data_IF_311480922864
#
_entry.id   IF_311480922864
#
_cell.length_a   1.000
_cell.length_b   1.000
_cell.length_c   1.000
_cell.angle_alpha   90.00
_cell.angle_beta   90.00
_cell.angle_gamma   90.00
#
_symmetry.space_group_name_H-M   'P 1'
#
loop_
_entity.id
_entity.type
_entity.pdbx_description
1 polymer ?
#
# COMPACT_ATOMS: atom_id res chain seq x y z
N UNK A 1 -7.23 9.85 -1.81
CA UNK A 1 -6.19 9.33 -1.46
C UNK A 1 -5.97 8.49 -3.17
N UNK A 2 -4.87 8.36 -3.63
CA UNK A 2 -4.11 7.69 -4.71
C UNK A 2 -3.38 6.70 -4.55
N UNK A 3 -2.64 6.68 -3.52
CA UNK A 3 -2.01 5.39 -2.98
C UNK A 3 -1.97 4.80 -1.56
N UNK A 4 -2.07 3.48 -1.25
CA UNK A 4 -2.02 2.67 -0.72
C UNK A 4 -0.85 1.44 -0.11
N UNK A 5 -0.26 1.38 0.23
CA UNK A 5 0.78 0.73 1.04
C UNK A 5 0.42 -0.43 1.96
N UNK A 6 -0.24 -1.54 1.88
CA UNK A 6 -0.86 -2.22 2.34
C UNK A 6 0.54 -2.98 3.22
N UNK A 7 -0.05 -3.54 4.30
CA UNK A 7 0.51 -4.63 5.26
C UNK A 7 0.77 -5.64 4.75
N UNK A 8 -0.50 -6.93 4.17
CA UNK A 8 0.23 -7.89 3.27
C UNK A 8 1.16 -8.98 3.25
N UNK A 9 1.53 -9.56 4.05
CA UNK A 9 2.27 -10.43 5.05
C UNK A 9 1.71 -11.72 3.60
N UNK A 10 1.62 -11.50 2.74
CA UNK A 10 1.33 -12.72 2.18
C UNK A 10 0.84 -13.94 3.12
N UNK A 11 -0.08 -14.01 3.29
CA UNK A 11 -0.62 -14.64 4.05
C UNK A 11 -2.36 -14.52 3.23
N UNK A 12 -2.92 -15.97 3.12
CA UNK A 12 -3.88 -16.02 2.24
C UNK A 12 -5.10 -15.28 2.55
N UNK A 13 -4.98 -15.45 3.76
CA UNK A 13 -6.83 -15.01 4.78
C UNK A 13 -6.11 -13.41 4.65
N UNK A 14 -5.16 -12.82 5.17
CA UNK A 14 -4.47 -11.60 5.79
C UNK A 14 -4.81 -10.61 4.61
N UNK A 15 -4.49 -11.08 3.41
CA UNK A 15 -4.46 -10.27 1.58
C UNK A 15 -5.73 -9.88 1.39
N UNK A 16 -6.54 -11.65 1.50
CA UNK A 16 -8.03 -11.10 0.86
C UNK A 16 -8.82 -10.46 1.94
N UNK A 17 -8.35 -10.14 3.01
CA UNK A 17 -9.31 -9.52 4.28
C UNK A 17 -8.82 -8.12 4.34
N UNK A 18 -7.89 -7.30 4.43
CA UNK A 18 -7.17 -6.44 3.96
C UNK A 18 -7.87 -6.06 2.70
N UNK A 19 -7.87 -6.79 1.46
CA UNK A 19 -7.72 -5.98 0.42
C UNK A 19 -9.55 -5.98 0.58
N UNK A 20 -10.30 -6.68 1.05
CA UNK A 20 -11.68 -6.10 1.23
C UNK A 20 -11.81 -4.82 2.10
N UNK A 21 -11.63 -4.77 3.10
CA UNK A 21 -11.20 -3.87 4.10
C UNK A 21 -10.82 -2.57 3.45
N UNK A 22 -9.88 -2.49 2.69
CA UNK A 22 -8.83 -1.25 1.63
C UNK A 22 -10.08 -1.51 1.29
N UNK A 23 -11.14 -1.75 0.03
CA UNK A 23 -12.65 -1.60 -1.10
C UNK A 23 -13.61 -1.38 0.06
N UNK A 24 -14.17 -1.40 1.29
CA UNK A 24 -15.04 -1.40 1.85
C UNK A 24 -15.09 -0.07 2.36
N UNK A 25 -13.36 0.23 2.88
CA UNK A 25 -13.33 2.16 3.41
C UNK A 25 -13.02 2.96 2.63
N UNK A 26 -12.73 2.88 1.41
CA UNK A 26 -12.49 3.22 0.40
C UNK A 26 -13.74 3.59 -0.59
N UNK A 27 -13.93 2.65 -0.72
CA UNK A 27 -15.22 2.95 -1.41
C UNK A 27 -15.23 3.10 -2.90
N UNK A 28 -16.22 3.79 -4.09
CA UNK A 28 -15.50 3.89 -4.83
C UNK A 28 -14.35 5.40 -5.35
N UNK A 29 -13.90 5.64 -4.44
CA UNK A 29 -12.26 5.84 -4.06
C UNK A 29 -11.36 4.75 -4.47
N UNK A 30 -11.80 3.57 -4.04
CA UNK A 30 -10.31 2.31 -3.88
C UNK A 30 -10.13 2.18 -5.81
N UNK A 31 -10.99 2.62 -7.05
CA UNK A 31 -10.76 2.87 -8.41
C UNK A 31 -9.48 3.83 -8.24
N UNK A 32 -9.20 4.39 -7.92
CA UNK A 32 -8.35 5.14 -8.28
C UNK A 32 -7.01 5.46 -7.32
N UNK A 33 -7.26 4.25 -6.41
CA UNK A 33 -5.80 4.15 -5.47
C UNK A 33 -5.51 3.10 -5.84
N UNK A 34 -3.59 3.08 -5.64
CA UNK A 34 -2.87 1.95 -6.40
C UNK A 34 -2.58 1.74 -5.15
N UNK A 35 -2.55 0.08 -4.88
CA UNK A 35 -2.09 -0.62 -4.05
C UNK A 35 -0.82 -1.37 -4.18
N UNK A 36 0.36 -1.03 -3.19
CA UNK A 36 1.64 -2.49 -3.21
C UNK A 36 1.59 -2.66 -2.13
N UNK A 37 2.55 -3.56 -1.58
CA UNK A 37 2.98 -4.16 -0.52
C UNK A 37 4.35 -4.23 -0.77
N UNK A 38 5.09 -3.54 0.37
CA UNK A 38 6.61 -3.47 -0.52
C UNK A 38 7.66 -4.39 0.11
N UNK A 39 6.77 -5.48 1.44
CA UNK A 39 7.15 -6.81 2.20
C UNK A 39 7.25 -7.75 0.78
N UNK A 40 6.97 -7.47 -0.24
CA UNK A 40 7.30 -8.33 -1.65
C UNK A 40 8.77 -8.51 -1.72
N UNK A 41 9.75 -6.99 -1.58
CA UNK A 41 11.01 -7.08 -1.43
C UNK A 41 11.61 -7.06 -0.39
N UNK A 42 10.97 -6.54 0.52
CA UNK A 42 11.94 -6.50 1.56
C UNK A 42 11.91 -7.05 3.20
N UNK A 43 10.86 -8.46 2.86
CA UNK A 43 10.39 -8.82 3.97
C UNK A 43 9.48 -8.33 4.91
N UNK A 44 9.49 -9.34 5.65
CA UNK A 44 8.50 -8.69 7.10
C UNK A 44 9.14 -8.31 8.01
N UNK A 45 9.67 -6.81 8.50
CA UNK A 45 11.19 -6.56 9.01
C UNK A 45 10.44 -6.51 10.87
N UNK A 46 9.24 -6.76 11.18
CA UNK A 46 8.58 -6.94 12.35
C UNK A 46 8.49 -5.72 12.72
N UNK A 47 9.08 -5.30 13.95
CA UNK A 47 9.08 -3.75 14.93
C UNK A 47 9.33 -3.05 13.64
N UNK A 48 10.68 -2.71 12.66
CA UNK A 48 10.68 -2.15 11.90
C UNK A 48 9.61 -2.05 10.28
N UNK A 49 8.85 -3.23 10.19
CA UNK A 49 8.09 -2.92 9.17
C UNK A 49 7.19 -1.49 9.30
N UNK A 50 6.53 -1.02 9.99
CA UNK A 50 5.88 0.42 9.65
C UNK A 50 6.65 1.66 9.13
N UNK A 51 7.90 1.91 9.94
CA UNK A 51 8.85 2.85 9.19
C UNK A 51 9.08 3.08 7.93
N UNK A 52 9.35 1.32 7.86
CA UNK A 52 10.15 1.32 6.28
C UNK A 52 8.99 1.74 5.00
N UNK A 53 7.87 0.70 5.72
CA UNK A 53 6.42 1.12 5.03
C UNK A 53 6.21 2.62 4.56
N UNK A 54 6.43 3.49 5.95
CA UNK A 54 5.56 4.56 5.81
C UNK A 54 6.80 5.33 4.84
N UNK A 55 8.11 5.53 5.08
CA UNK A 55 9.37 5.69 4.47
C UNK A 55 8.88 5.77 2.57
N UNK A 56 8.72 4.37 2.39
CA UNK A 56 8.43 3.92 0.97
C UNK A 56 6.77 4.60 0.46
N UNK A 57 5.89 4.17 1.18
CA UNK A 57 5.34 5.52 0.76
C UNK A 57 5.21 7.20 0.65
N UNK A 58 6.26 7.80 1.23
CA UNK A 58 6.58 9.34 1.49
C UNK A 58 6.83 9.66 0.00
N UNK A 59 7.82 8.42 -0.39
CA UNK A 59 8.88 8.22 -1.41
C UNK A 59 8.07 8.16 -2.50
N UNK A 60 6.91 7.01 -2.35
CA UNK A 60 6.45 7.10 -3.88
C UNK A 60 5.39 8.36 -3.46
N UNK A 61 4.60 9.30 -3.07
CA UNK A 61 4.34 9.92 -3.04
C UNK A 61 5.08 11.69 -3.74
N UNK A 62 6.46 11.53 -3.11
CA UNK A 62 7.50 12.72 -3.97
C UNK A 62 8.20 12.46 -5.38
N UNK A 63 8.53 10.99 -5.43
CA UNK A 63 8.64 10.63 -6.59
C UNK A 63 7.85 10.42 -8.10
N UNK A 64 6.26 10.37 -7.19
CA UNK A 64 5.22 9.88 -8.18
C UNK A 64 5.25 9.19 -8.53
N UNK A 65 5.99 7.76 -7.98
CA UNK A 65 6.07 6.41 -8.36
C UNK A 65 5.84 5.26 -7.50
N UNK A 66 5.10 4.46 -7.23
CA UNK A 66 4.76 3.56 -6.85
C UNK A 66 5.44 2.41 -7.01
N UNK A 67 5.94 2.00 -6.10
CA UNK A 67 6.95 0.53 -5.89
C UNK A 67 6.17 -0.49 -6.54
N UNK A 68 6.57 -1.56 -7.27
CA UNK A 68 5.84 -2.64 -7.40
C UNK A 68 5.39 -4.00 -6.12
N UNK A 69 4.28 -4.40 -6.37
CA UNK A 69 4.12 -5.36 -5.83
C UNK A 69 5.08 -7.20 -6.42
N UNK A 70 6.51 -7.25 -5.78
CA UNK A 70 6.88 -8.47 -6.81
C UNK A 70 6.77 -9.62 -6.36
N UNK A 71 6.97 -10.60 -7.32
CA UNK A 71 6.99 -12.17 -7.06
C UNK A 71 5.26 -12.44 -6.90
N UNK A 72 4.39 -11.82 -7.62
CA UNK A 72 2.93 -12.29 -8.53
C UNK A 72 3.13 -13.12 -9.57
N UNK A 73 2.65 -14.28 -9.35
CA UNK A 73 2.79 -15.24 -11.24
C UNK A 73 1.17 -15.70 -10.67
N UNK A 74 0.92 -15.49 -9.74
CA UNK A 74 -1.16 -15.89 -9.80
C UNK A 74 -1.40 -14.99 -8.97
N UNK A 75 -2.00 -13.99 -9.38
CA UNK A 75 -3.04 -12.78 -8.41
C UNK A 75 -4.26 -13.90 -7.79
N UNK A 76 -4.53 -13.74 -6.09
CA UNK A 76 -5.66 -13.96 -6.11
C UNK A 76 -6.98 -13.40 -6.61
N UNK A 77 -7.49 -14.07 -6.84
CA UNK A 77 -9.02 -13.89 -7.98
C UNK A 77 -10.04 -13.15 -6.74
N UNK A 78 -10.50 -12.01 -7.59
CA UNK A 78 -11.39 -11.38 -6.21
C UNK A 78 -10.84 -10.48 -5.04
N UNK A 79 -9.44 -9.94 -5.70
CA UNK A 79 -9.09 -8.84 -4.89
C UNK A 79 -10.10 -7.65 -5.38
N UNK A 80 -10.51 -6.73 -5.25
CA UNK A 80 -11.34 -5.81 -5.29
C UNK A 80 -10.59 -4.44 -5.38
N UNK A 81 -9.13 -4.43 -5.54
CA UNK A 81 -8.12 -3.19 -5.39
C UNK A 81 -7.46 -3.28 -6.60
N UNK A 82 -6.91 -2.15 -7.13
CA UNK A 82 -5.84 -1.94 -8.02
C UNK A 82 -4.37 -1.79 -7.54
N UNK A 83 -3.73 -3.14 -7.94
CA UNK A 83 -2.39 -3.40 -7.27
C UNK A 83 -1.70 -3.48 -8.18
N UNK A 84 -0.47 -2.63 -7.77
CA UNK A 84 0.71 -2.39 -8.80
C UNK A 84 1.77 -3.81 -9.20
N UNK A 85 0.93 -4.68 -9.64
CA UNK A 85 1.82 -6.11 -9.46
C UNK A 85 3.04 -5.84 -10.69
N UNK A 86 3.88 -6.53 -10.64
CA UNK A 86 5.59 -6.80 -11.42
C UNK A 86 5.85 -5.18 -11.57
N UNK A 87 5.17 -4.44 -11.91
CA UNK A 87 5.31 -2.99 -12.36
C UNK A 87 5.13 -1.88 -11.68
N UNK A 88 6.15 -1.09 -11.43
CA UNK A 88 5.67 0.08 -11.23
C UNK A 88 4.92 0.76 -11.40
N UNK A 89 3.69 1.73 -10.64
CA UNK A 89 2.66 2.57 -11.32
C UNK A 89 3.15 4.22 -10.89
N UNK A 90 3.16 4.65 -11.67
CA UNK A 90 2.90 6.40 -12.16
C UNK A 90 1.78 6.66 -11.08
N UNK A 91 1.88 7.82 -10.33
CA UNK A 91 1.18 8.72 -9.93
C UNK A 91 0.74 9.95 -10.72
N UNK A 92 -0.31 10.57 -10.37
CA UNK A 92 -1.31 11.68 -11.23
C UNK A 92 -0.32 13.22 -10.50
N UNK A 93 -0.15 14.43 -11.49
CA UNK A 93 0.15 15.34 -11.20
C UNK A 93 -1.12 15.95 -9.84
N UNK A 94 -0.16 17.08 -9.19
CA UNK A 94 -1.21 17.54 -8.35
C UNK A 94 -0.90 17.22 -6.91
N UNK A 95 -2.05 17.30 -6.14
CA UNK A 95 -1.73 17.14 -4.57
C UNK A 95 -2.29 15.64 -4.50
N UNK A 96 -1.62 15.01 -3.67
CA UNK A 96 -1.64 13.35 -3.26
C UNK A 96 -2.11 13.00 -1.99
N UNK A 97 -2.62 12.37 -1.61
CA UNK A 97 -2.71 11.78 -0.44
C UNK A 97 -2.55 10.28 -0.58
N UNK A 98 -1.50 9.67 0.45
CA UNK A 98 -1.47 8.13 0.42
C UNK A 98 -1.54 7.61 2.29
N UNK A 99 -2.33 6.15 2.59
CA UNK A 99 -2.60 5.39 3.52
C UNK A 99 -1.17 4.77 3.52
N UNK A 100 -0.59 4.15 5.14
CA UNK A 100 -0.02 2.64 5.09
C UNK A 100 -0.29 2.17 5.86
N UNK A 101 -1.07 0.89 6.04
CA UNK A 101 -1.04 -0.32 7.15
C UNK A 101 -0.08 -0.90 7.51
N UNK A 102 -0.58 -1.11 9.00
CA UNK A 102 0.70 -1.94 9.82
C UNK A 102 -0.44 -3.01 10.52
N UNK A 103 -0.29 -4.12 10.48
CA UNK A 103 -1.30 -4.73 11.62
C UNK A 103 -0.59 -5.75 12.32
N UNK A 104 -0.07 -5.64 13.28
CA UNK A 104 0.61 -6.23 14.14
C UNK A 104 -0.37 -7.23 15.17
N UNK A 105 0.89 -8.83 15.35
CA UNK A 105 0.26 -9.89 16.08
C UNK A 105 -0.46 -9.28 17.12
N UNK A 106 -1.50 -9.82 17.95
CA UNK A 106 -1.97 -9.80 18.84
C UNK A 106 -3.49 -8.47 18.59
N UNK A 107 -3.23 -8.05 17.53
CA UNK A 107 -4.48 -7.05 17.07
C UNK A 107 -3.96 -5.43 17.06
N UNK A 108 -3.06 -5.20 17.16
CA UNK A 108 -2.26 -3.88 17.13
C UNK A 108 -2.70 -3.20 15.98
N UNK A 109 -3.58 -2.27 15.21
CA UNK A 109 -3.94 -2.46 14.11
C UNK A 109 -3.52 -0.59 13.77
N UNK A 110 -2.73 -0.19 12.81
CA UNK A 110 -2.29 0.75 12.73
C UNK A 110 -2.63 1.47 11.05
N UNK A 111 -2.92 2.39 10.92
CA UNK A 111 -3.05 3.47 9.69
C UNK A 111 -2.58 4.37 9.61
N UNK A 112 -1.34 4.88 8.84
CA UNK A 112 -1.10 6.35 8.85
C UNK A 112 -1.28 6.90 7.37
N UNK A 113 -1.84 8.06 7.76
CA UNK A 113 -2.27 9.18 6.08
C UNK A 113 -1.30 10.29 5.90
N UNK A 114 -0.46 10.00 4.71
CA UNK A 114 0.57 10.87 4.81
C UNK A 114 0.08 11.57 3.35
N UNK A 115 0.27 12.82 3.32
CA UNK A 115 0.39 13.97 1.88
C UNK A 115 1.78 14.52 1.76
N UNK A 116 1.69 14.90 0.03
CA UNK A 116 2.57 15.55 -0.78
C UNK A 116 2.72 17.72 -0.05
N UNK A 117 1.84 17.93 0.57
CA UNK A 117 1.32 19.31 0.66
C UNK A 117 2.00 20.04 1.15
N UNK A 118 3.49 19.57 2.10
CA UNK A 118 4.80 20.19 2.77
C UNK A 118 6.04 19.02 2.31
N UNK A 119 5.74 18.97 0.98
CA UNK A 119 7.02 18.53 0.25
C UNK A 119 7.77 19.37 -0.55
N UNK A 120 9.04 18.91 0.27
CA UNK A 120 10.24 20.23 0.01
C UNK A 120 11.00 19.43 -1.03
N UNK A 121 12.18 20.10 -1.41
CA UNK A 121 13.09 19.51 -2.98
C UNK A 121 14.04 18.39 -1.64
#
# INVERSE_FOLDING_TARGET
MKHLNAHATSTKQGDSTEAKAIANTLGKAADSCVVTAIKSMTGHLLGAAGALETFATVMALKTRLVPPTINIENLEPGLAIDIAVNTPRKLPKGDLAAITNSFGFGGSNVSVVVSNENLTD
#
